data_IF_130588645027
#
_entry.id   IF_130588645027
#
_cell.length_a   1.000
_cell.length_b   1.000
_cell.length_c   1.000
_cell.angle_alpha   90.00
_cell.angle_beta   90.00
_cell.angle_gamma   90.00
#
_symmetry.space_group_name_H-M   'P 1'
#
loop_
_entity.id
_entity.type
_entity.pdbx_description
1 polymer ?
#
# COMPACT_ATOMS: atom_id res chain seq x y z
N UNK A 1 4.44 14.22 20.08
CA UNK A 1 5.24 13.49 19.13
C UNK A 1 4.30 12.33 18.59
N UNK A 2 3.99 12.41 17.34
CA UNK A 2 2.94 11.49 16.80
C UNK A 2 4.07 9.86 16.86
N UNK A 3 3.47 8.36 17.61
CA UNK A 3 4.35 7.49 17.25
C UNK A 3 3.82 6.49 16.86
N UNK A 4 3.90 6.48 15.50
CA UNK A 4 3.79 5.96 14.06
C UNK A 4 3.29 4.39 14.06
N UNK A 5 3.88 3.92 14.83
CA UNK A 5 4.19 2.33 15.25
C UNK A 5 3.08 1.67 16.44
N UNK A 6 2.65 3.03 17.26
CA UNK A 6 1.33 2.42 18.11
C UNK A 6 0.25 2.00 17.21
N UNK A 7 0.09 2.62 15.90
CA UNK A 7 -1.21 1.49 14.93
C UNK A 7 -0.62 0.73 15.36
N UNK A 8 0.66 -0.07 14.66
CA UNK A 8 0.55 -1.94 13.95
C UNK A 8 0.46 -2.38 15.41
N UNK A 9 1.19 -2.34 16.12
CA UNK A 9 0.98 -2.21 17.66
C UNK A 9 -0.37 -2.83 18.39
N UNK A 10 -1.50 -1.80 18.15
CA UNK A 10 -2.27 -1.64 18.87
C UNK A 10 -3.24 -3.08 18.32
N UNK A 11 -3.12 -2.69 16.84
CA UNK A 11 -4.11 -4.17 15.91
C UNK A 11 -2.85 -5.09 16.56
N UNK A 12 -1.53 -5.55 16.60
CA UNK A 12 -0.75 -7.07 17.05
C UNK A 12 -1.45 -7.05 18.58
N UNK A 13 -1.54 -6.09 19.51
CA UNK A 13 -2.05 -6.25 20.95
C UNK A 13 -3.30 -7.10 21.07
N UNK A 14 -4.13 -6.33 20.14
CA UNK A 14 -5.87 -6.43 20.17
C UNK A 14 -6.01 -7.76 19.61
N UNK A 15 -5.47 -8.64 18.69
CA UNK A 15 -6.06 -9.58 18.02
C UNK A 15 -4.72 -10.45 18.64
N UNK A 16 -3.56 -10.28 20.01
CA UNK A 16 -2.84 -11.36 19.80
C UNK A 16 -1.70 -12.00 18.82
N UNK A 17 -1.80 -10.67 17.82
CA UNK A 17 -0.96 -11.57 16.86
C UNK A 17 0.53 -11.31 17.48
N UNK A 18 1.77 -12.29 17.09
CA UNK A 18 2.88 -12.45 17.82
C UNK A 18 4.24 -11.93 17.00
N UNK A 19 3.74 -12.06 15.17
CA UNK A 19 4.39 -11.60 13.90
C UNK A 19 4.36 -10.41 13.93
N UNK A 20 5.82 -10.30 12.98
CA UNK A 20 6.27 -8.71 12.66
C UNK A 20 5.20 -7.97 12.41
N UNK A 21 5.29 -6.96 13.07
CA UNK A 21 4.61 -5.45 13.13
C UNK A 21 5.18 -4.23 13.49
N UNK A 22 4.80 -3.47 12.27
CA UNK A 22 5.77 -2.12 12.11
C UNK A 22 4.77 -0.82 10.95
N UNK A 23 5.45 0.19 11.12
CA UNK A 23 4.97 1.25 10.23
C UNK A 23 5.95 1.22 9.19
N UNK A 24 5.67 1.57 7.66
CA UNK A 24 6.78 1.86 7.13
C UNK A 24 6.29 3.56 6.61
N UNK A 25 7.62 4.44 6.17
CA UNK A 25 6.64 5.72 5.35
C UNK A 25 7.42 5.44 4.41
N UNK A 26 7.29 5.48 3.18
CA UNK A 26 7.63 5.51 2.03
C UNK A 26 7.01 6.48 1.15
N UNK A 27 6.29 8.21 1.54
CA UNK A 27 5.17 8.80 1.50
C UNK A 27 3.74 8.21 0.41
N UNK A 28 3.64 8.94 -0.39
CA UNK A 28 2.53 8.42 -1.18
C UNK A 28 2.27 6.64 -1.86
N UNK A 29 4.13 6.08 -1.10
CA UNK A 29 3.83 4.83 -1.80
C UNK A 29 3.58 3.79 -0.31
N UNK A 30 3.24 4.74 0.70
CA UNK A 30 3.69 3.67 2.16
C UNK A 30 2.98 3.06 2.04
N UNK A 31 1.58 2.61 1.19
CA UNK A 31 0.59 1.64 1.98
C UNK A 31 1.09 0.37 0.46
N UNK A 32 1.70 0.34 -0.76
CA UNK A 32 2.87 -0.68 -1.44
C UNK A 32 3.66 -1.28 -1.18
N UNK A 33 4.69 -0.10 -0.25
CA UNK A 33 5.82 -0.61 0.34
C UNK A 33 5.25 -1.45 1.72
N UNK A 34 4.18 -1.72 2.62
CA UNK A 34 4.20 -2.18 3.39
C UNK A 34 3.55 -3.47 3.05
N UNK A 35 2.37 -3.45 1.75
CA UNK A 35 2.06 -4.99 1.20
C UNK A 35 3.26 -5.92 0.65
N UNK A 36 4.58 -5.03 0.50
CA UNK A 36 6.38 -5.45 -0.34
C UNK A 36 6.86 -6.33 1.03
N UNK A 37 6.33 -5.71 2.21
CA UNK A 37 7.01 -6.28 3.20
C UNK A 37 6.38 -7.19 3.47
N UNK A 38 4.87 -7.29 3.71
CA UNK A 38 4.63 -8.48 4.31
C UNK A 38 4.80 -9.57 3.18
N UNK A 39 4.70 -9.60 1.86
CA UNK A 39 4.68 -10.46 0.89
C UNK A 39 5.98 -10.95 1.26
N UNK A 40 6.89 -10.25 1.42
CA UNK A 40 8.59 -11.11 1.91
C UNK A 40 8.75 -11.62 3.53
N UNK A 41 7.67 -11.22 4.13
CA UNK A 41 7.14 -12.22 5.73
C UNK A 41 7.04 -13.35 5.07
N UNK A 42 5.66 -13.92 4.25
CA UNK A 42 4.92 -14.88 3.82
C UNK A 42 6.01 -15.55 2.73
N UNK A 43 6.95 -14.96 2.11
CA UNK A 43 7.42 -15.83 0.98
C UNK A 43 8.63 -16.39 2.10
N UNK A 44 9.33 -15.66 2.68
CA UNK A 44 10.43 -16.31 3.64
C UNK A 44 9.34 -17.13 4.33
N UNK A 45 8.47 -17.89 5.27
CA UNK A 45 7.79 -18.79 5.76
C UNK A 45 8.31 -17.99 7.17
N UNK A 46 8.45 -16.50 7.15
CA UNK A 46 8.23 -15.95 8.96
C UNK A 46 6.61 -15.95 9.44
N UNK A 47 5.76 -15.93 8.51
CA UNK A 47 4.66 -15.56 8.84
C UNK A 47 3.89 -16.38 7.73
N UNK A 48 2.21 -17.00 8.33
CA UNK A 48 1.79 -17.72 7.61
C UNK A 48 0.47 -16.40 7.03
N UNK A 49 0.24 -15.79 8.30
CA UNK A 49 -0.72 -14.66 7.48
C UNK A 49 -0.29 -13.12 7.98
N UNK A 50 -0.64 -12.21 7.01
CA UNK A 50 0.09 -11.30 7.12
C UNK A 50 -1.45 -10.22 6.99
N UNK A 51 -1.42 -9.06 7.53
CA UNK A 51 -2.09 -7.93 7.45
C UNK A 51 -1.71 -6.69 6.80
N UNK A 52 -1.98 -6.51 5.97
CA UNK A 52 -1.03 -4.96 5.51
C UNK A 52 -2.30 -4.01 4.42
N UNK A 53 -1.64 -2.65 5.31
CA UNK A 53 -2.29 -1.60 4.09
C UNK A 53 -1.76 0.37 4.33
N UNK A 54 -2.95 0.91 4.34
CA UNK A 54 -2.33 2.15 4.91
C UNK A 54 -3.36 3.17 5.38
N UNK A 55 -2.91 4.11 5.58
CA UNK A 55 -3.87 5.01 6.90
C UNK A 55 -3.51 6.25 6.12
N UNK A 56 -3.77 7.37 5.76
CA UNK A 56 -4.11 8.83 5.60
C UNK A 56 -5.27 9.50 5.82
N UNK A 57 -5.01 10.21 7.37
CA UNK A 57 -6.28 11.10 8.36
C UNK A 57 -5.55 11.94 8.61
N UNK A 58 -4.46 12.32 8.17
CA UNK A 58 -3.73 13.75 8.64
C UNK A 58 -4.27 15.12 7.72
N UNK A 59 -5.39 15.82 8.52
CA UNK A 59 -5.74 16.72 8.02
C UNK A 59 -5.28 18.49 8.72
N UNK A 60 -4.54 18.14 9.65
CA UNK A 60 -3.56 18.92 10.48
C UNK A 60 -3.16 20.30 9.46
N UNK A 61 -3.64 21.85 9.86
CA UNK A 61 -3.01 22.79 8.97
C UNK A 61 -1.38 22.93 8.56
N UNK A 62 -1.12 21.81 9.74
CA UNK A 62 0.59 22.04 9.11
C UNK A 62 0.29 21.57 7.99
N UNK A 63 0.03 19.68 7.69
CA UNK A 63 -0.07 19.65 6.20
C UNK A 63 0.14 20.03 5.45
N UNK A 64 -1.24 20.90 5.31
CA UNK A 64 -1.50 22.04 4.34
C UNK A 64 -0.52 23.04 4.23
N UNK A 65 -0.24 23.52 4.89
CA UNK A 65 0.90 23.90 5.14
C UNK A 65 2.40 23.98 4.19
N UNK A 66 2.75 22.85 4.48
CA UNK A 66 3.74 21.76 4.24
C UNK A 66 4.05 21.89 2.47
N UNK A 67 2.29 21.73 2.33
CA UNK A 67 1.97 21.91 1.20
C UNK A 67 2.35 23.04 0.32
N UNK A 68 1.86 24.30 1.11
CA UNK A 68 1.31 25.38 0.28
C UNK A 68 2.81 26.22 -0.44
N UNK A 69 4.11 25.70 0.30
CA UNK A 69 5.29 26.41 -0.84
C UNK A 69 5.42 25.41 -2.05
N UNK A 70 5.02 24.33 -2.53
CA UNK A 70 5.03 23.92 -3.32
C UNK A 70 3.83 23.68 -4.49
N UNK A 71 3.48 24.54 -5.60
CA UNK A 71 2.42 24.26 -6.78
C UNK A 71 1.63 22.74 -6.70
N UNK A 72 1.31 21.92 -5.56
CA UNK A 72 0.89 20.86 -5.57
C UNK A 72 -0.23 20.71 -6.05
N UNK A 73 -1.28 21.13 -5.56
CA UNK A 73 -2.45 21.68 -5.10
C UNK A 73 -3.62 22.33 -6.43
N UNK A 74 -4.18 21.70 -6.91
CA UNK A 74 -5.02 21.79 -8.03
C UNK A 74 -5.92 23.09 -7.46
N UNK A 75 -5.60 23.73 -8.69
CA UNK A 75 -6.66 25.32 -8.29
C UNK A 75 -8.24 25.01 -9.06
N UNK A 76 -8.45 23.78 -9.46
CA UNK A 76 -9.96 23.50 -10.45
C UNK A 76 -10.94 23.37 -9.10
N UNK A 77 -12.12 22.81 -9.04
CA UNK A 77 -12.90 22.47 -8.29
C UNK A 77 -12.62 20.75 -8.09
N UNK A 78 -12.03 20.53 -8.95
CA UNK A 78 -11.74 18.82 -9.39
C UNK A 78 -10.59 18.51 -9.77
N UNK A 79 -10.22 17.28 -9.30
CA UNK A 79 -9.29 16.76 -9.76
C UNK A 79 -9.52 16.20 -10.89
N UNK A 80 -8.45 15.89 -11.96
CA UNK A 80 -8.08 15.85 -13.30
C UNK A 80 -7.12 15.16 -13.65
N UNK A 81 -7.09 13.75 -13.31
CA UNK A 81 -5.97 12.87 -13.63
C UNK A 81 -5.58 12.76 -15.52
N UNK A 82 -4.80 12.87 -15.91
CA UNK A 82 -4.73 12.69 -17.64
C UNK A 82 -5.29 13.54 -18.23
N UNK A 83 -5.74 14.47 -18.24
CA UNK A 83 -6.56 15.93 -18.70
C UNK A 83 -5.28 16.89 -19.41
N UNK A 84 -5.96 17.70 -20.18
CA UNK A 84 -4.53 19.03 -20.60
C UNK A 84 -5.41 19.75 -20.07
N UNK A 85 -6.30 19.83 -19.13
CA UNK A 85 -6.14 21.17 -17.91
C UNK A 85 -5.95 20.64 -16.35
N UNK A 86 -5.19 19.83 -15.90
CA UNK A 86 -4.88 19.58 -15.11
C UNK A 86 -3.89 20.15 -14.47
N UNK A 87 -4.17 20.83 -13.23
CA UNK A 87 -3.33 22.10 -12.32
C UNK A 87 -2.37 21.06 -11.05
N UNK A 88 -3.10 20.12 -10.33
CA UNK A 88 -2.66 19.49 -9.53
C UNK A 88 -2.86 18.44 -8.87
N UNK A 89 -3.04 17.50 -7.56
CA UNK A 89 -3.59 16.80 -6.82
C UNK A 89 -4.25 17.47 -5.70
N UNK A 90 -5.54 17.04 -5.22
CA UNK A 90 -5.73 16.65 -4.07
C UNK A 90 -5.77 16.17 -3.08
N UNK A 91 -5.98 16.52 -2.05
CA UNK A 91 -5.73 15.41 -0.88
C UNK A 91 -7.12 14.82 -0.35
N UNK A 92 -6.98 13.81 -0.24
CA UNK A 92 -8.13 12.56 0.18
C UNK A 92 -7.24 12.11 1.44
N UNK A 93 -8.95 11.65 2.35
CA UNK A 93 -8.32 10.77 3.73
C UNK A 93 -8.56 9.47 3.25
N UNK A 94 -8.10 8.15 3.69
CA UNK A 94 -8.53 6.85 3.62
C UNK A 94 -7.54 6.26 4.48
N UNK A 95 -8.41 4.93 4.30
CA UNK A 95 -7.84 3.50 5.42
C UNK A 95 -7.92 2.54 4.58
N UNK A 96 -7.51 1.51 4.31
CA UNK A 96 -7.43 0.71 3.72
C UNK A 96 -6.54 -0.68 4.14
N UNK A 97 -7.55 -2.17 4.66
CA UNK A 97 -6.57 -3.21 5.14
C UNK A 97 -6.55 -4.62 4.35
N UNK A 98 -5.81 -5.07 4.48
CA UNK A 98 -6.06 -6.68 3.22
C UNK A 98 -5.24 -7.42 4.15
N UNK A 99 -5.78 -8.68 4.30
CA UNK A 99 -5.16 -9.64 4.68
C UNK A 99 -4.92 -11.09 3.83
N UNK A 100 -3.01 -10.71 3.94
CA UNK A 100 -2.43 -11.84 3.10
C UNK A 100 -2.06 -12.79 3.41
N UNK A 101 -2.25 -14.16 2.33
CA UNK A 101 -1.37 -15.81 3.04
C UNK A 101 -1.10 -16.19 1.65
N UNK A 102 -0.16 -17.20 1.63
CA UNK A 102 0.35 -17.45 0.31
C UNK A 102 -1.02 -18.28 -0.11
N UNK A 103 -1.01 -18.89 -1.81
CA UNK A 103 -1.80 -19.11 -2.28
C UNK A 103 -2.13 -20.38 -1.60
N UNK A 104 -1.87 -21.48 -2.12
CA UNK A 104 -1.61 -22.68 -1.32
C UNK A 104 -1.96 -22.93 0.23
N UNK A 105 -1.94 -21.79 0.97
CA UNK A 105 -2.23 -21.92 2.51
C UNK A 105 -3.65 -21.11 2.35
N UNK A 106 -4.22 -20.51 1.47
CA UNK A 106 -5.50 -20.12 1.52
C UNK A 106 -6.13 -21.29 0.94
N UNK A 107 -5.65 -21.79 -0.45
CA UNK A 107 -6.26 -22.83 -1.07
C UNK A 107 -6.60 -24.16 0.22
N UNK A 108 -5.30 -24.52 1.18
CA UNK A 108 -5.70 -25.53 2.10
C UNK A 108 -6.62 -25.16 3.34
N UNK A 109 -6.49 -23.94 3.69
CA UNK A 109 -7.49 -23.47 4.68
C UNK A 109 -8.95 -23.49 4.03
N UNK A 110 -9.42 -23.05 2.75
CA UNK A 110 -10.72 -23.06 2.58
C UNK A 110 -11.36 -21.17 2.65
N UNK A 111 -10.11 -20.90 2.51
CA UNK A 111 -10.31 -18.95 2.44
C UNK A 111 -10.76 -18.77 0.94
N UNK A 112 -11.60 -17.57 1.15
CA UNK A 112 -12.38 -17.10 0.04
C UNK A 112 -11.05 -15.99 -0.64
N UNK A 113 -10.75 -16.33 -1.63
CA UNK A 113 -9.68 -15.46 -2.27
C UNK A 113 -10.65 -14.21 -3.32
N UNK A 114 -10.06 -13.59 -2.78
CA UNK A 114 -10.53 -11.90 -3.64
C UNK A 114 -9.79 -11.56 -5.01
N UNK A 115 -8.23 -12.15 -5.05
CA UNK A 115 -7.37 -11.52 -6.02
C UNK A 115 -5.98 -12.46 -5.35
N UNK A 116 -5.22 -12.60 -6.13
CA UNK A 116 -3.90 -12.78 -6.63
C UNK A 116 -2.94 -12.02 -7.00
N UNK A 117 -2.24 -11.68 -5.94
CA UNK A 117 -0.98 -10.77 -6.33
C UNK A 117 0.45 -11.56 -6.74
N UNK A 118 0.50 -10.90 -8.01
CA UNK A 118 1.60 -11.96 -8.96
C UNK A 118 2.83 -11.43 -8.44
N UNK A 119 3.12 -9.87 -8.68
CA UNK A 119 4.11 -9.72 -8.02
C UNK A 119 4.15 -8.28 -7.55
N UNK A 120 5.11 -7.68 -7.03
CA UNK A 120 4.82 -6.08 -5.92
C UNK A 120 6.29 -5.25 -6.43
N UNK A 121 6.48 -4.01 -7.32
CA UNK A 121 7.27 -3.15 -7.26
C UNK A 121 7.02 -1.94 -7.63
N UNK A 122 7.52 -0.92 -6.90
CA UNK A 122 7.38 0.76 -7.06
C UNK A 122 7.77 1.53 -7.88
N UNK A 123 9.05 1.21 -9.05
CA UNK A 123 9.32 2.02 -9.76
C UNK A 123 9.21 1.92 -11.25
N UNK A 124 8.92 3.05 -12.24
CA UNK A 124 8.82 2.77 -13.40
C UNK A 124 9.73 1.77 -14.32
N UNK A 125 11.47 2.02 -13.79
CA UNK A 125 12.14 0.69 -14.65
C UNK A 125 12.12 -0.80 -13.92
N UNK A 126 11.33 -0.42 -12.76
CA UNK A 126 11.18 -1.55 -12.15
C UNK A 126 9.94 -2.60 -12.54
N UNK A 127 8.89 -1.85 -13.49
CA UNK A 127 7.83 -2.40 -14.04
C UNK A 127 8.26 -3.83 -14.63
N UNK A 128 9.55 -3.95 -15.36
CA UNK A 128 9.72 -5.03 -16.06
C UNK A 128 10.34 -6.21 -15.41
N UNK A 129 10.71 -5.89 -13.78
CA UNK A 129 10.92 -6.49 -12.84
C UNK A 129 9.63 -7.51 -11.97
N UNK A 130 8.47 -6.34 -12.08
CA UNK A 130 7.41 -6.56 -11.41
C UNK A 130 6.83 -7.66 -12.17
N UNK A 131 6.72 -7.22 -13.74
CA UNK A 131 6.56 -8.44 -14.75
C UNK A 131 7.38 -9.78 -14.93
N UNK A 132 8.99 -9.64 -14.59
CA UNK A 132 9.60 -11.05 -14.61
C UNK A 132 9.31 -11.48 -13.05
N UNK A 133 8.82 -11.12 -12.41
CA UNK A 133 8.52 -11.61 -10.45
C UNK A 133 6.87 -11.82 -10.57
N UNK A 134 6.29 -11.50 -11.65
CA UNK A 134 5.29 -12.08 -11.54
C UNK A 134 4.74 -13.02 -12.91
N UNK A 135 5.92 -13.57 -13.97
CA UNK A 135 6.20 -13.85 -14.91
C UNK A 135 5.03 -13.64 -15.65
N UNK A 136 4.95 -12.87 -16.13
CA UNK A 136 3.89 -12.16 -17.38
C UNK A 136 4.18 -11.66 -18.39
N UNK A 137 4.11 -11.42 -19.34
CA UNK A 137 3.95 -10.16 -20.64
C UNK A 137 3.26 -9.04 -20.38
N UNK A 138 3.86 -7.61 -20.50
CA UNK A 138 3.41 -6.55 -20.21
C UNK A 138 2.26 -6.50 -21.50
N UNK A 139 1.73 -7.24 -22.53
CA UNK A 139 0.56 -6.96 -23.61
C UNK A 139 -0.88 -7.67 -22.73
N UNK A 140 0.24 -8.39 -21.69
CA UNK A 140 -0.93 -9.34 -21.04
C UNK A 140 -1.54 -8.78 -20.43
N UNK A 141 -1.55 -7.25 -19.24
CA UNK A 141 -2.00 -6.50 -18.60
C UNK A 141 -3.06 -5.99 -19.15
N UNK A 142 -4.01 -6.14 -19.22
CA UNK A 142 -5.32 -5.20 -19.70
C UNK A 142 -6.56 -5.72 -19.51
N UNK A 143 -7.58 -5.14 -19.71
CA UNK A 143 -8.93 -5.84 -20.07
C UNK A 143 -8.32 -6.32 -21.98
#
# INVERSE_FOLDING_TARGET
GMLGNVISGRIANRFDFGGTNCVVDAACAGSLAAIKLAISDLLEHRSEVMISGGVCCDNSPFMYMSFSKTPAFTTNEDIRPFDNDSKGMMIGEGIGMMAFKRLEDAERDGDKVYAVLKGTDGQAKALKRAYDDAGFDPKSCGL
#
